data_IF_692012038047
#
_entry.id   IF_692012038047
#
_cell.length_a   1.000
_cell.length_b   1.000
_cell.length_c   1.000
_cell.angle_alpha   90.00
_cell.angle_beta   90.00
_cell.angle_gamma   90.00
#
_symmetry.space_group_name_H-M   'P 1'
#
loop_
_entity.id
_entity.type
_entity.pdbx_description
1 polymer ?
#
# COMPACT_ATOMS: atom_id res chain seq x y z
N UNK A 1 -3.13 -5.09 -7.56
CA UNK A 1 -2.73 -4.24 -6.90
C UNK A 1 -1.79 -5.08 -5.56
N UNK A 2 -1.06 -4.09 -5.41
CA UNK A 2 -0.14 -4.27 -4.33
C UNK A 2 -0.04 -3.26 -2.91
N UNK A 3 -0.06 -4.05 -1.70
CA UNK A 3 1.12 -3.18 -0.65
C UNK A 3 1.97 -2.36 -1.25
N UNK A 4 2.59 -1.30 -0.78
CA UNK A 4 4.08 -0.79 -0.70
C UNK A 4 4.16 -0.09 0.26
N UNK A 5 5.57 0.07 0.90
CA UNK A 5 6.27 0.47 1.81
C UNK A 5 7.20 1.87 1.08
N UNK A 6 6.71 3.21 1.19
CA UNK A 6 7.66 3.92 0.30
C UNK A 6 8.51 4.77 1.78
N UNK A 7 9.36 5.04 2.00
CA UNK A 7 10.69 5.46 2.93
C UNK A 7 10.80 7.04 2.48
N UNK A 8 10.59 7.84 3.14
CA UNK A 8 10.78 9.40 3.10
C UNK A 8 11.67 9.81 4.64
N UNK A 9 13.03 10.42 3.96
CA UNK A 9 13.71 11.23 5.02
C UNK A 9 13.51 13.10 5.03
N UNK A 10 13.23 13.16 6.62
CA UNK A 10 12.69 14.44 7.02
C UNK A 10 13.93 15.58 6.86
N UNK A 11 13.39 16.69 7.07
CA UNK A 11 15.00 17.49 7.17
C UNK A 11 15.20 17.52 8.21
N UNK A 12 15.30 17.12 9.51
CA UNK A 12 15.58 16.64 10.75
C UNK A 12 16.39 15.29 10.82
N UNK A 13 16.17 14.87 9.79
CA UNK A 13 17.33 13.36 9.09
C UNK A 13 16.33 12.41 10.01
N UNK A 14 15.36 12.75 10.26
CA UNK A 14 14.62 11.47 10.81
C UNK A 14 13.67 10.77 9.48
N UNK A 15 13.75 9.59 9.58
CA UNK A 15 12.84 8.63 8.52
C UNK A 15 12.03 7.99 8.81
N UNK A 16 10.68 8.36 7.95
CA UNK A 16 9.24 7.81 8.22
C UNK A 16 9.51 6.70 6.88
N UNK A 17 7.90 6.05 7.03
CA UNK A 17 7.94 4.97 6.10
C UNK A 17 6.34 5.17 5.97
N UNK A 18 5.75 5.28 4.87
CA UNK A 18 4.14 5.11 4.83
C UNK A 18 3.64 3.76 3.61
N UNK A 19 2.59 2.74 4.43
CA UNK A 19 2.17 1.44 3.67
C UNK A 19 0.86 2.19 3.12
N UNK A 20 0.95 1.80 1.40
CA UNK A 20 0.12 2.46 0.60
C UNK A 20 -0.42 1.19 -0.25
N UNK A 21 -1.53 0.84 -0.78
CA UNK A 21 -1.97 0.37 -1.50
C UNK A 21 -1.97 1.35 -3.23
N UNK A 22 -1.66 0.06 -4.05
CA UNK A 22 -1.12 0.31 -5.81
C UNK A 22 -1.47 -0.43 -6.36
N UNK A 23 -1.93 0.23 -7.66
CA UNK A 23 -1.98 -0.25 -8.39
C UNK A 23 -1.51 0.18 -9.71
N UNK A 24 -0.37 -0.81 -10.49
CA UNK A 24 0.63 -0.39 -11.54
C UNK A 24 -0.01 -0.08 -12.74
N UNK A 25 -0.43 0.79 -13.78
CA UNK A 25 -0.65 1.54 -14.66
C UNK A 25 0.17 1.36 -15.44
N UNK A 26 0.17 1.18 -17.41
CA UNK A 26 0.84 0.88 -18.14
C UNK A 26 1.28 2.60 -18.52
N UNK A 27 1.83 3.03 -18.54
CA UNK A 27 2.47 5.03 -18.85
C UNK A 27 2.84 4.57 -20.09
N UNK A 28 2.38 4.76 -21.45
CA UNK A 28 2.63 4.92 -22.93
C UNK A 28 3.66 6.29 -23.27
N UNK A 29 4.14 7.44 -22.43
CA UNK A 29 4.68 8.19 -22.33
C UNK A 29 6.09 7.77 -22.09
N UNK A 30 6.14 7.33 -20.67
CA UNK A 30 7.07 6.94 -19.77
C UNK A 30 7.75 5.54 -20.08
N UNK A 31 6.90 4.96 -21.01
CA UNK A 31 7.46 3.19 -21.34
C UNK A 31 7.77 2.61 -20.18
N UNK A 32 6.97 2.71 -19.58
CA UNK A 32 7.10 1.49 -18.48
C UNK A 32 5.76 1.88 -17.57
N UNK A 33 5.71 0.30 -16.50
CA UNK A 33 4.67 0.58 -15.67
C UNK A 33 4.42 1.27 -14.47
N UNK A 34 3.76 2.06 -14.40
CA UNK A 34 4.06 2.93 -13.17
C UNK A 34 2.98 2.75 -11.69
N UNK A 35 3.07 2.75 -10.90
CA UNK A 35 2.46 2.68 -8.93
C UNK A 35 1.29 3.84 -8.94
N UNK A 36 0.55 3.70 -9.49
CA UNK A 36 -1.17 4.81 -8.93
C UNK A 36 -1.35 4.27 -7.83
N UNK A 37 -1.11 5.26 -6.78
CA UNK A 37 -1.33 4.92 -5.30
C UNK A 37 -3.59 5.38 -5.48
N UNK A 38 -3.78 4.08 -4.78
CA UNK A 38 -5.16 4.04 -4.54
C UNK A 38 -5.86 4.26 -2.87
N UNK A 39 -4.60 3.95 -2.40
CA UNK A 39 -5.14 4.54 -0.72
C UNK A 39 -4.03 4.64 -0.24
N UNK A 40 -3.79 5.39 0.74
CA UNK A 40 -2.43 5.95 1.53
C UNK A 40 -3.13 4.99 2.89
N UNK A 41 -2.12 4.27 3.87
CA UNK A 41 -3.02 3.74 5.20
C UNK A 41 -2.47 4.63 6.02
N UNK A 42 -1.23 5.64 5.96
CA UNK A 42 -0.48 6.19 6.53
C UNK A 42 0.57 5.91 7.27
N UNK A 43 1.26 6.66 8.04
CA UNK A 43 3.01 6.27 8.60
C UNK A 43 2.59 4.49 8.96
N UNK A 44 3.77 3.73 8.61
CA UNK A 44 4.04 2.20 9.29
C UNK A 44 3.56 2.39 10.50
N UNK A 45 4.20 3.30 11.75
CA UNK A 45 4.74 3.60 12.55
C UNK A 45 2.91 3.91 13.60
N UNK A 46 2.09 4.22 12.35
CA UNK A 46 0.65 4.74 13.07
C UNK A 46 0.15 3.79 12.58
N UNK A 47 0.22 2.98 11.59
CA UNK A 47 -0.59 2.14 11.12
C UNK A 47 -1.04 1.40 12.20
N UNK A 48 -2.47 0.64 12.39
CA UNK A 48 -2.69 -0.67 13.50
C UNK A 48 -2.93 -1.54 12.67
N UNK A 49 -1.98 -2.30 12.92
CA UNK A 49 -1.94 -4.03 12.20
C UNK A 49 -3.01 -4.65 12.35
N UNK A 50 -4.04 -4.66 13.34
CA UNK A 50 -5.03 -5.38 13.13
C UNK A 50 -6.13 -4.98 11.96
N UNK A 51 -6.27 -3.68 11.26
CA UNK A 51 -6.81 -2.97 10.71
C UNK A 51 -6.29 -3.99 9.15
N UNK A 52 -4.83 -3.88 9.03
CA UNK A 52 -4.67 -4.52 7.92
C UNK A 52 -4.79 -6.12 7.74
N UNK A 53 -4.49 -6.86 8.86
CA UNK A 53 -4.70 -8.01 9.55
C UNK A 53 -6.65 -8.70 9.39
N UNK A 54 -7.44 -7.47 9.51
CA UNK A 54 -8.93 -7.51 8.98
C UNK A 54 -9.26 -7.23 7.36
N UNK A 55 -8.45 -6.61 6.56
CA UNK A 55 -8.48 -6.45 5.20
C UNK A 55 -8.10 -7.52 4.70
N UNK A 56 -6.87 -8.34 5.07
CA UNK A 56 -6.94 -9.21 4.59
C UNK A 56 -7.45 -10.64 4.31
N UNK A 57 -7.66 -11.09 5.72
CA UNK A 57 -9.11 -11.68 6.16
C UNK A 57 -10.10 -11.35 5.11
N UNK A 58 -10.67 -9.75 5.15
CA UNK A 58 -11.73 -9.51 4.39
C UNK A 58 -11.60 -9.67 2.51
N UNK A 59 -10.56 -9.34 2.03
CA UNK A 59 -10.02 -10.19 0.95
C UNK A 59 -9.99 -11.57 0.60
N UNK A 60 -9.37 -12.42 1.69
CA UNK A 60 -9.41 -13.64 1.79
C UNK A 60 -10.82 -14.53 1.52
N UNK A 61 -11.95 -14.17 2.24
CA UNK A 61 -12.93 -14.71 2.70
C UNK A 61 -13.91 -14.02 1.09
N UNK A 62 -13.73 -12.98 0.67
CA UNK A 62 -13.88 -12.42 -0.80
C UNK A 62 -13.92 -13.59 -2.24
N UNK A 63 -12.45 -13.75 -1.77
CA UNK A 63 -11.79 -14.58 -2.86
C UNK A 63 -11.81 -16.06 -3.00
N UNK A 64 -12.84 -16.51 -1.70
CA UNK A 64 -12.94 -17.92 -1.17
C UNK A 64 -13.94 -18.18 -0.90
N UNK A 65 -15.42 -17.55 -1.50
CA UNK A 65 -16.92 -17.21 -1.37
C UNK A 65 -17.83 -19.04 -0.49
N UNK A 66 -16.74 -20.01 -0.84
CA UNK A 66 -17.22 -21.28 -0.77
C UNK A 66 -16.53 -22.20 0.10
N UNK A 67 -15.80 -21.39 0.97
CA UNK A 67 -15.03 -22.32 1.89
C UNK A 67 -15.39 -22.81 3.46
#
# INVERSE_FOLDING_TARGET
>A
MSIRRVTRKNKDGTTVAHLQLAHNEWDPKAKYAKAKVIYSFGREDEVDRAVLERLAKSISRFLSPNS
#
